data_IF_349545665325
#
_entry.id   IF_349545665325
#
_cell.length_a   1.000
_cell.length_b   1.000
_cell.length_c   1.000
_cell.angle_alpha   90.00
_cell.angle_beta   90.00
_cell.angle_gamma   90.00
#
_symmetry.space_group_name_H-M   'P 1'
#
loop_
_entity.id
_entity.type
_entity.pdbx_description
1 polymer ?
#
# COMPACT_ATOMS: atom_id res chain seq x y z
N UNK A 1 12.17 -3.31 -9.36
CA UNK A 1 11.19 -3.70 -9.81
C UNK A 1 10.65 -3.93 -10.84
N UNK A 2 10.35 -4.63 -11.15
CA UNK A 2 9.73 -5.15 -12.52
C UNK A 2 8.26 -4.27 -13.05
N UNK A 3 8.19 -3.91 -13.95
CA UNK A 3 6.97 -3.02 -14.68
C UNK A 3 6.13 -3.95 -14.61
N UNK A 4 4.99 -3.46 -13.84
CA UNK A 4 3.89 -3.53 -13.91
C UNK A 4 2.95 -3.78 -15.31
N UNK A 5 2.24 -4.90 -15.66
CA UNK A 5 1.68 -5.14 -16.65
C UNK A 5 -0.01 -4.20 -16.79
N UNK A 6 -0.27 -3.28 -16.99
CA UNK A 6 -1.44 -2.53 -17.77
C UNK A 6 -2.73 -3.67 -17.78
N UNK A 7 -2.51 -4.34 -18.72
CA UNK A 7 -3.54 -4.89 -19.15
C UNK A 7 -4.16 -5.88 -18.39
N UNK A 8 -3.26 -6.56 -17.69
CA UNK A 8 -3.46 -7.60 -15.72
C UNK A 8 -4.59 -6.76 -15.00
N UNK A 9 -3.82 -5.27 -14.60
CA UNK A 9 -4.56 -4.72 -13.62
C UNK A 9 -6.07 -4.28 -14.65
N UNK A 10 -5.80 -3.47 -15.72
CA UNK A 10 -7.06 -3.25 -16.39
C UNK A 10 -8.14 -4.80 -16.29
N UNK A 11 -7.89 -5.64 -16.15
CA UNK A 11 -9.01 -7.31 -16.40
C UNK A 11 -9.15 -6.97 -14.86
N UNK A 12 -9.21 -6.20 -14.17
CA UNK A 12 -9.53 -6.52 -12.94
C UNK A 12 -10.18 -4.89 -11.98
N UNK A 13 -9.79 -3.94 -12.81
CA UNK A 13 -9.67 -2.73 -11.98
C UNK A 13 -11.24 -2.13 -12.65
N UNK A 14 -11.65 -1.51 -11.81
CA UNK A 14 -13.15 -0.55 -11.94
C UNK A 14 -12.95 0.50 -12.63
N UNK A 15 -11.58 1.20 -12.61
CA UNK A 15 -11.35 2.13 -13.72
C UNK A 15 -10.16 2.20 -14.62
N UNK A 16 -10.08 2.77 -15.50
CA UNK A 16 -9.03 2.46 -16.43
C UNK A 16 -7.83 3.12 -15.83
N UNK A 17 -6.54 2.46 -15.64
CA UNK A 17 -5.74 2.64 -15.11
C UNK A 17 -4.35 2.97 -16.41
N UNK A 18 -3.77 4.26 -16.08
CA UNK A 18 -2.39 4.38 -17.38
C UNK A 18 -0.98 4.45 -16.73
N UNK A 19 -0.13 3.92 -17.42
CA UNK A 19 1.00 4.71 -17.15
C UNK A 19 1.65 6.13 -16.72
N UNK A 20 1.63 7.09 -15.39
CA UNK A 20 2.12 7.89 -15.68
C UNK A 20 3.53 8.27 -15.16
N UNK A 21 4.53 7.43 -15.38
CA UNK A 21 5.92 7.52 -15.22
C UNK A 21 6.55 6.10 -14.44
N UNK A 22 7.84 6.32 -14.49
CA UNK A 22 8.28 4.95 -13.44
C UNK A 22 7.84 4.75 -12.66
N UNK A 23 7.19 3.58 -12.31
CA UNK A 23 6.75 3.05 -11.24
C UNK A 23 5.35 3.79 -10.70
N UNK A 24 4.79 4.20 -11.20
CA UNK A 24 3.68 5.67 -11.33
C UNK A 24 2.29 5.23 -12.57
N UNK A 25 1.26 5.13 -11.59
CA UNK A 25 0.22 4.94 -12.13
C UNK A 25 -1.51 5.79 -11.80
N UNK A 26 -1.99 5.75 -12.74
CA UNK A 26 -2.87 7.10 -12.70
C UNK A 26 -4.17 6.54 -13.02
N UNK A 27 -5.42 6.58 -12.51
CA UNK A 27 -6.77 7.15 -12.98
C UNK A 27 -7.69 7.20 -12.45
N UNK A 28 -8.81 7.70 -13.12
CA UNK A 28 -9.41 8.82 -12.99
C UNK A 28 -11.30 8.43 -12.78
N UNK A 29 -11.16 8.97 -11.75
CA UNK A 29 -12.74 8.27 -10.86
C UNK A 29 -13.83 8.79 -11.49
N UNK A 30 -15.29 8.40 -11.86
CA UNK A 30 -16.60 8.92 -12.48
C UNK A 30 -16.83 10.56 -12.09
N UNK A 31 -16.51 10.98 -10.77
CA UNK A 31 -16.50 11.93 -10.15
C UNK A 31 -15.39 13.43 -10.89
N UNK A 32 -14.21 12.81 -11.60
CA UNK A 32 -13.19 13.54 -12.13
C UNK A 32 -11.78 13.73 -10.92
N UNK A 33 -12.37 12.60 -9.74
CA UNK A 33 -11.16 13.16 -9.12
C UNK A 33 -9.67 12.03 -9.62
N UNK A 34 -8.40 12.44 -9.86
CA UNK A 34 -7.45 11.45 -10.26
C UNK A 34 -6.73 11.24 -9.37
N UNK A 35 -5.85 10.12 -9.19
CA UNK A 35 -5.67 9.21 -8.23
C UNK A 35 -4.49 8.62 -9.23
N UNK A 36 -3.15 9.24 -8.46
CA UNK A 36 -1.44 8.56 -8.36
C UNK A 36 -1.16 7.59 -7.55
N UNK A 37 -1.24 6.58 -8.15
CA UNK A 37 -0.45 5.18 -7.78
C UNK A 37 0.95 5.37 -7.73
N UNK A 38 1.90 5.08 -6.56
CA UNK A 38 3.24 4.51 -7.09
C UNK A 38 3.85 3.78 -5.70
N UNK A 39 5.36 3.32 -6.53
CA UNK A 39 5.88 2.56 -5.64
C UNK A 39 7.21 3.22 -5.77
N UNK A 40 8.21 3.12 -4.48
CA UNK A 40 9.67 3.73 -4.05
C UNK A 40 9.92 2.57 -3.61
N UNK A 41 11.72 2.43 -3.40
CA UNK A 41 12.28 1.63 -2.93
C UNK A 41 12.45 1.88 -1.67
N UNK A 42 12.33 1.07 -0.59
CA UNK A 42 11.97 0.94 0.83
C UNK A 42 13.05 -0.19 0.83
N UNK A 43 14.02 0.44 2.81
CA UNK A 43 14.97 -0.09 3.36
C UNK A 43 14.34 -0.48 4.63
N UNK A 44 13.29 -0.44 5.10
CA UNK A 44 12.62 -0.79 5.99
C UNK A 44 12.90 -2.29 6.61
N UNK A 45 12.92 -3.48 5.81
CA UNK A 45 13.21 -4.91 6.20
C UNK A 45 14.47 -5.28 5.31
N UNK A 46 15.26 -5.51 6.40
CA UNK A 46 16.59 -5.27 6.12
C UNK A 46 16.97 -7.41 5.13
N UNK A 47 17.82 -7.25 4.13
CA UNK A 47 18.17 -7.89 3.87
C UNK A 47 16.86 -8.61 2.44
N UNK A 48 15.80 -8.10 2.37
CA UNK A 48 14.60 -7.85 1.66
C UNK A 48 14.34 -6.87 1.07
N UNK A 49 14.03 -6.76 -0.68
CA UNK A 49 13.40 -5.77 -1.24
C UNK A 49 12.41 -5.60 -0.88
N UNK A 50 11.93 -4.41 -0.55
CA UNK A 50 10.69 -3.80 0.34
C UNK A 50 10.71 -2.35 -0.89
N UNK A 51 9.43 -1.88 -1.16
CA UNK A 51 8.67 -0.84 -1.67
C UNK A 51 7.60 -0.09 -1.07
N UNK A 52 8.00 1.13 -0.61
CA UNK A 52 7.45 1.98 -0.38
C UNK A 52 6.13 2.19 -1.21
N UNK A 53 4.26 1.80 -1.15
CA UNK A 53 3.30 2.29 -1.61
C UNK A 53 2.89 3.35 -1.48
N UNK A 54 2.30 4.23 -2.04
CA UNK A 54 1.81 5.62 -1.85
C UNK A 54 0.42 5.60 -2.58
N UNK A 55 -0.71 6.44 -2.09
CA UNK A 55 -1.71 7.41 -3.39
C UNK A 55 -1.65 8.59 -2.82
N UNK A 56 -2.14 9.02 -3.72
CA UNK A 56 -1.94 10.82 -4.04
C UNK A 56 -3.43 11.04 -4.98
N UNK A 57 -4.13 11.80 -4.07
CA UNK A 57 -5.37 12.84 -4.96
C UNK A 57 -4.51 13.76 -5.30
N UNK A 58 -4.35 13.56 -6.79
CA UNK A 58 -4.09 14.79 -7.58
C UNK A 58 -4.63 16.13 -7.61
N UNK A 59 -6.31 16.02 -7.64
CA UNK A 59 -6.87 16.90 -7.78
C UNK A 59 -7.17 17.66 -6.35
N UNK A 60 -6.87 17.16 -5.60
CA UNK A 60 -7.55 17.55 -3.81
C UNK A 60 -8.81 17.25 -3.26
N UNK A 61 -9.27 16.89 -4.37
CA UNK A 61 -10.90 16.61 -4.17
C UNK A 61 -11.41 15.10 -3.51
N UNK A 62 -11.62 15.17 -2.38
CA UNK A 62 -11.85 13.89 -1.67
C UNK A 62 -12.73 13.02 -2.22
N UNK A 63 -13.07 11.41 -2.88
CA UNK A 63 -14.16 11.00 -3.35
C UNK A 63 -14.41 9.80 -2.08
N UNK A 64 -15.46 10.62 -1.42
CA UNK A 64 -16.08 9.59 -0.01
C UNK A 64 -16.39 8.40 -0.94
N UNK A 65 -16.46 7.00 -0.09
CA UNK A 65 -16.78 6.17 -0.45
C UNK A 65 -16.87 5.17 -1.77
N UNK A 66 -16.31 5.48 -2.71
CA UNK A 66 -15.87 4.95 -3.98
C UNK A 66 -15.24 3.58 -3.97
N UNK A 67 -15.99 2.27 -4.27
CA UNK A 67 -15.87 1.45 -3.69
C UNK A 67 -15.08 0.68 -5.13
N UNK A 68 -15.18 1.41 -6.03
CA UNK A 68 -14.98 1.44 -7.54
C UNK A 68 -13.39 1.57 -7.41
N UNK A 69 -12.76 2.92 -7.23
CA UNK A 69 -11.67 3.17 -6.32
C UNK A 69 -10.56 2.24 -5.42
N UNK A 70 -11.07 1.11 -4.60
CA UNK A 70 -10.31 0.23 -3.84
C UNK A 70 -10.40 -0.63 -4.70
N UNK A 71 -11.66 -0.74 -5.61
CA UNK A 71 -11.18 -1.81 -6.61
C UNK A 71 -9.97 -1.75 -7.68
N UNK A 72 -10.07 -0.98 -8.04
CA UNK A 72 -8.85 -0.31 -8.93
C UNK A 72 -7.44 -0.42 -8.22
N UNK A 73 -7.29 0.58 -7.15
CA UNK A 73 -6.19 0.05 -6.00
C UNK A 73 -5.60 -1.31 -5.70
N UNK A 74 -6.34 -2.29 -4.89
CA UNK A 74 -5.81 -3.28 -4.73
C UNK A 74 -5.87 -4.28 -6.33
N UNK A 75 -6.43 -3.81 -7.34
CA UNK A 75 -5.88 -4.42 -9.01
C UNK A 75 -4.47 -4.28 -9.46
N UNK A 76 -4.05 -3.15 -8.68
CA UNK A 76 -2.27 -2.91 -8.89
C UNK A 76 -1.98 -3.37 -8.05
N UNK A 77 -1.98 -3.01 -6.35
CA UNK A 77 -1.38 -4.38 -5.82
C UNK A 77 -1.20 -5.59 -6.07
N UNK A 78 -2.17 -6.21 -6.72
CA UNK A 78 -2.18 -7.30 -7.03
C UNK A 78 -1.19 -7.97 -7.60
N UNK A 79 -1.66 -6.95 -8.73
CA UNK A 79 -0.73 -7.13 -9.98
C UNK A 79 1.02 -6.74 -9.44
N UNK A 80 1.31 -5.92 -8.61
CA UNK A 80 2.24 -5.98 -7.95
C UNK A 80 3.16 -6.85 -7.46
N UNK A 81 1.79 -7.86 -6.24
CA UNK A 81 2.98 -8.90 -5.86
C UNK A 81 2.84 -10.36 -6.86
N UNK A 82 2.06 -10.06 -8.12
CA UNK A 82 2.00 -11.37 -8.90
C UNK A 82 3.72 -10.95 -9.90
N UNK A 83 4.24 -9.52 -9.74
CA UNK A 83 5.00 -9.33 -11.06
C UNK A 83 6.47 -9.64 -9.64
N UNK A 84 6.48 -9.28 -8.44
CA UNK A 84 7.18 -9.58 -7.29
C UNK A 84 7.15 -10.14 -6.50
N UNK A 85 8.17 -10.90 -5.73
CA UNK A 85 8.41 -11.40 -4.45
C UNK A 85 8.97 -10.35 -3.87
N UNK A 86 8.19 -9.08 -3.56
CA UNK A 86 8.51 -8.16 -2.25
C UNK A 86 7.78 -7.79 -1.36
N UNK A 87 8.44 -6.86 -0.44
CA UNK A 87 7.69 -6.25 0.73
C UNK A 87 7.01 -5.13 0.61
N UNK A 88 5.71 -4.88 0.79
CA UNK A 88 5.51 -3.49 0.60
C UNK A 88 5.00 -3.14 1.55
N UNK A 89 5.14 -1.69 1.75
CA UNK A 89 5.40 -0.56 3.01
C UNK A 89 4.77 -0.02 2.63
N UNK A 90 3.42 0.65 3.64
CA UNK A 90 2.83 1.99 3.28
C UNK A 90 2.49 2.72 4.74
N UNK A 91 3.51 3.60 4.22
CA UNK A 91 3.54 4.70 5.11
C UNK A 91 2.44 6.34 4.95
N UNK A 92 2.36 6.29 6.30
CA UNK A 92 1.25 7.30 6.63
C UNK A 92 1.54 8.24 7.87
N UNK A 93 2.05 9.65 7.13
CA UNK A 93 2.69 10.53 8.21
C UNK A 93 1.08 11.29 8.78
N UNK A 94 0.95 11.24 9.98
CA UNK A 94 -0.29 12.04 10.52
C UNK A 94 -0.43 13.29 10.94
N UNK A 95 0.54 14.00 10.46
CA UNK A 95 0.96 15.75 11.07
C UNK A 95 0.15 16.17 10.38
N UNK A 96 -0.66 16.05 9.22
CA UNK A 96 -1.82 16.72 9.26
C UNK A 96 -3.21 16.86 9.79
N UNK A 97 -3.47 15.36 10.16
CA UNK A 97 -4.45 14.41 10.55
C UNK A 97 -5.20 14.36 9.68
N UNK A 98 -5.54 14.50 8.43
CA UNK A 98 -6.19 13.57 7.80
C UNK A 98 -5.35 12.42 6.99
N UNK A 99 -4.37 12.35 7.25
CA UNK A 99 -3.48 11.08 6.96
C UNK A 99 -3.43 9.43 7.79
N UNK A 100 -4.01 9.83 8.98
CA UNK A 100 -4.71 8.94 10.16
C UNK A 100 -5.78 8.49 9.62
N UNK A 101 -6.98 9.15 9.01
CA UNK A 101 -8.24 8.79 8.64
C UNK A 101 -7.49 7.84 7.26
N UNK A 102 -6.84 8.14 6.21
CA UNK A 102 -6.51 7.33 5.25
C UNK A 102 -6.02 6.01 5.25
N UNK A 103 -4.83 6.13 6.89
CA UNK A 103 -4.42 4.73 7.24
C UNK A 103 -5.24 3.97 7.63
N UNK A 104 -6.46 4.22 8.23
CA UNK A 104 -7.60 3.51 9.01
C UNK A 104 -8.12 3.14 7.73
N UNK A 105 -8.34 4.06 6.83
CA UNK A 105 -9.68 3.65 5.73
C UNK A 105 -9.01 2.35 5.15
N UNK A 106 -7.30 2.43 4.72
CA UNK A 106 -6.94 1.10 4.02
C UNK A 106 -6.73 -0.10 4.81
N UNK A 107 -6.76 0.35 5.77
CA UNK A 107 -6.55 -1.10 6.83
C UNK A 107 -7.70 -1.76 6.99
N UNK A 108 -9.06 -0.69 7.04
CA UNK A 108 -9.79 -1.22 6.83
C UNK A 108 -10.53 -1.85 5.39
N UNK A 109 -10.14 -1.27 4.59
CA UNK A 109 -10.24 -1.48 2.95
C UNK A 109 -9.68 -3.16 2.73
N UNK A 110 -8.52 -2.87 3.50
CA UNK A 110 -7.99 -4.13 3.20
C UNK A 110 -8.57 -5.60 4.04
N UNK A 111 -8.95 -5.27 5.06
CA UNK A 111 -9.15 -6.29 6.07
C UNK A 111 -10.70 -6.99 5.05
N UNK A 112 -11.49 -6.19 4.48
CA UNK A 112 -12.72 -6.50 3.34
C UNK A 112 -12.26 -7.08 2.59
N UNK A 113 -11.08 -6.68 1.45
CA UNK A 113 -10.98 -7.32 0.49
C UNK A 113 -10.90 -8.83 0.46
N UNK A 114 -11.26 -9.19 -0.67
CA UNK A 114 -11.29 -11.09 -0.84
C UNK A 114 -9.99 -11.75 -1.23
N UNK A 115 -9.47 -11.65 -1.72
CA UNK A 115 -7.81 -11.58 -1.19
C UNK A 115 -6.80 -11.47 -0.52
N UNK A 116 -7.25 -10.95 1.20
CA UNK A 116 -6.86 -10.64 2.24
C UNK A 116 -5.99 -11.80 2.86
N UNK A 117 -6.77 -13.09 2.72
CA UNK A 117 -5.77 -14.47 2.96
C UNK A 117 -4.71 -15.02 2.69
N UNK A 118 -4.74 -13.82 1.42
CA UNK A 118 -3.17 -14.60 0.78
C UNK A 118 -1.72 -13.43 1.28
N UNK A 119 -2.47 -12.86 1.82
CA UNK A 119 -1.30 -12.29 2.29
C UNK A 119 -1.14 -11.85 3.68
N UNK A 120 -0.07 -11.42 4.24
CA UNK A 120 0.15 -11.01 5.88
C UNK A 120 0.22 -9.72 5.66
N UNK A 121 -0.30 -9.23 6.86
CA UNK A 121 -0.88 -7.78 7.36
C UNK A 121 0.04 -7.25 8.65
N UNK A 122 1.00 -6.13 8.94
CA UNK A 122 1.33 -6.23 9.96
C UNK A 122 1.19 -4.39 10.36
N UNK A 123 0.69 -4.03 11.35
CA UNK A 123 0.76 -2.31 11.60
C UNK A 123 1.87 -2.06 12.95
N UNK A 124 2.26 -1.03 12.01
CA UNK A 124 3.06 -0.14 13.17
C UNK A 124 2.17 1.05 13.28
N UNK A 125 1.81 1.30 14.80
CA UNK A 125 1.31 2.64 15.09
C UNK A 125 2.53 3.18 16.28
N UNK A 126 3.18 4.40 16.10
CA UNK A 126 3.83 4.69 16.98
C UNK A 126 3.33 6.36 17.85
N UNK A 127 2.94 6.57 18.83
CA UNK A 127 2.70 7.69 19.54
C UNK A 127 3.96 7.96 19.75
N UNK A 128 4.96 8.71 19.24
CA UNK A 128 5.93 9.72 19.57
C UNK A 128 5.34 10.78 19.96
N UNK A 129 5.81 11.64 20.90
CA UNK A 129 5.49 12.72 21.46
C UNK A 129 5.31 13.90 20.20
N UNK A 130 6.13 14.29 19.50
CA UNK A 130 6.40 14.92 18.45
C UNK A 130 5.32 14.76 16.95
N UNK A 131 5.24 13.42 16.60
CA UNK A 131 4.46 13.11 15.32
C UNK A 131 4.01 11.47 15.68
N UNK A 132 2.93 11.27 15.73
CA UNK A 132 2.34 9.80 15.58
C UNK A 132 2.22 9.36 13.72
N UNK A 133 3.28 8.62 13.60
CA UNK A 133 2.89 7.87 12.29
C UNK A 133 2.55 6.16 12.38
N UNK A 134 1.76 5.81 11.18
CA UNK A 134 1.21 4.65 11.02
C UNK A 134 2.14 4.18 9.82
N UNK A 135 2.04 2.72 9.92
CA UNK A 135 2.67 1.74 8.45
C UNK A 135 1.93 0.56 8.43
N UNK A 136 2.04 0.19 7.74
CA UNK A 136 1.52 -1.33 7.29
C UNK A 136 2.28 -1.76 6.72
N UNK A 137 2.83 -2.93 6.68
CA UNK A 137 3.80 -3.82 5.98
C UNK A 137 3.14 -5.27 5.54
N UNK A 138 2.92 -5.39 3.95
CA UNK A 138 2.51 -6.57 3.24
C UNK A 138 3.23 -7.39 2.26
N UNK A 139 2.67 -8.51 2.91
CA UNK A 139 3.79 -9.70 1.55
C UNK A 139 3.07 -10.81 1.45
N UNK A 140 2.94 -11.48 0.60
CA UNK A 140 2.55 -12.72 0.11
C UNK A 140 2.73 -13.70 1.47
N UNK A 141 1.60 -14.95 1.71
CA UNK A 141 1.92 -15.79 2.80
C UNK A 141 2.83 -16.79 1.95
N UNK A 142 2.60 -16.73 0.68
CA UNK A 142 3.77 -18.03 -0.27
C UNK A 142 4.84 -17.23 -0.31
N UNK A 143 5.18 -16.20 0.10
CA UNK A 143 6.72 -15.67 -0.12
C UNK A 143 7.60 -16.83 0.47
N UNK A 144 8.92 -17.11 -0.66
CA UNK A 144 9.69 -18.11 -0.05
C UNK A 144 10.15 -18.48 1.53
N UNK A 145 10.42 -16.76 2.07
CA UNK A 145 10.91 -16.77 2.90
C UNK A 145 9.63 -15.66 4.36
N UNK A 146 8.38 -16.18 4.29
CA UNK A 146 7.25 -15.05 4.40
C UNK A 146 7.62 -15.26 6.32
N UNK A 147 8.31 -16.42 7.03
CA UNK A 147 8.50 -16.66 8.44
C UNK A 147 9.44 -15.56 9.41
N UNK A 148 10.94 -15.90 8.09
CA UNK A 148 11.71 -14.79 8.80
C UNK A 148 11.48 -12.98 8.35
N UNK A 149 10.79 -12.97 7.11
CA UNK A 149 10.22 -11.52 7.49
C UNK A 149 9.26 -11.24 8.18
N UNK A 150 8.56 -12.17 8.64
CA UNK A 150 7.72 -11.69 9.76
C UNK A 150 8.11 -11.36 10.87
N UNK A 151 8.97 -12.61 11.59
CA UNK A 151 10.25 -12.08 12.22
C UNK A 151 10.93 -10.98 12.12
N UNK A 152 11.45 -10.31 11.40
CA UNK A 152 12.43 -8.79 11.24
C UNK A 152 11.93 -8.10 11.70
N UNK A 153 10.18 -8.00 10.74
CA UNK A 153 8.72 -7.16 11.15
C UNK A 153 8.54 -6.78 12.74
N UNK A 154 8.45 -8.28 13.10
CA UNK A 154 8.02 -7.91 14.69
C UNK A 154 9.24 -7.86 15.41
N UNK A 155 10.39 -8.09 14.87
CA UNK A 155 11.41 -7.54 15.65
C UNK A 155 11.16 -5.59 15.64
N UNK A 156 11.63 -4.86 14.43
CA UNK A 156 11.78 -3.66 13.79
C UNK A 156 10.43 -2.96 14.94
N UNK A 157 9.14 -3.53 14.64
CA UNK A 157 8.08 -2.93 15.77
C UNK A 157 8.56 -2.75 17.14
N UNK A 158 8.77 -3.77 17.97
CA UNK A 158 9.59 -4.20 18.88
C UNK A 158 10.18 -2.83 19.57
N UNK A 159 11.30 -2.42 18.45
CA UNK A 159 12.33 -1.51 18.45
C UNK A 159 11.92 -0.22 18.57
N UNK A 160 10.55 0.23 17.76
CA UNK A 160 10.21 1.37 17.24
C UNK A 160 8.96 1.80 18.91
N UNK A 161 8.54 0.60 19.43
CA UNK A 161 7.81 0.81 20.21
C UNK A 161 8.47 1.04 21.86
N UNK A 162 9.97 1.09 21.77
CA UNK A 162 10.91 1.14 23.00
C UNK A 162 11.34 2.96 22.93
N UNK A 163 10.90 3.32 21.57
CA UNK A 163 11.50 4.47 21.74
C UNK A 163 10.07 5.38 22.08
#
# INVERSE_FOLDING_TARGET
MLKLDIHNINKSSAYEVVEAGTQKYEFTTRTGVSYLVGFMEDSMVEDYESYQFYITDETGQQSPNDIELWQTVFAIIEEFFRANQYVMVYWCDTSDGNEALRARLFTRKFNLYVHRDSYVFKTIETQTEDIPYYAAIIFRKDHPNADEISQKVDFVVAELKKK
#
